data_IF_482787677934
#
_entry.id   IF_482787677934
#
_cell.length_a   1.000
_cell.length_b   1.000
_cell.length_c   1.000
_cell.angle_alpha   90.00
_cell.angle_beta   90.00
_cell.angle_gamma   90.00
#
_symmetry.space_group_name_H-M   'P 1'
#
loop_
_entity.id
_entity.type
_entity.pdbx_description
1 polymer ?
#
# COMPACT_ATOMS: atom_id res chain seq x y z
N UNK A 1 -1.87 -20.79 10.24
CA UNK A 1 -2.49 -20.37 8.81
C UNK A 1 -1.33 -20.70 7.91
N UNK A 2 -1.76 -22.04 6.92
CA UNK A 2 -0.89 -22.11 5.62
C UNK A 2 -0.42 -21.10 4.78
N UNK A 3 0.86 -20.39 5.11
CA UNK A 3 1.31 -18.97 4.12
C UNK A 3 1.67 -19.92 2.85
N UNK A 4 0.81 -20.04 1.87
CA UNK A 4 0.74 -20.14 -0.02
C UNK A 4 1.67 -19.03 -0.77
N UNK A 5 1.99 -19.31 -1.71
CA UNK A 5 2.21 -18.50 -3.12
C UNK A 5 1.94 -18.77 -4.35
N UNK A 6 1.97 -17.74 -5.07
CA UNK A 6 1.55 -18.12 -6.66
C UNK A 6 2.38 -17.39 -7.29
N UNK A 7 2.89 -17.78 -8.65
CA UNK A 7 3.64 -17.30 -9.25
C UNK A 7 2.96 -16.48 -10.29
N UNK A 8 3.32 -15.47 -10.99
CA UNK A 8 2.29 -14.89 -11.78
C UNK A 8 3.09 -13.83 -12.76
N UNK A 9 3.35 -13.82 -13.96
CA UNK A 9 4.44 -13.15 -14.91
C UNK A 9 5.77 -12.51 -14.54
N UNK A 10 6.38 -14.74 -13.73
CA UNK A 10 7.83 -14.12 -13.16
C UNK A 10 7.84 -13.24 -11.48
N UNK A 11 6.76 -12.89 -11.10
CA UNK A 11 6.75 -12.68 -9.95
C UNK A 11 5.93 -13.67 -8.63
N UNK A 12 6.82 -14.13 -7.68
CA UNK A 12 6.30 -14.99 -6.60
C UNK A 12 5.60 -13.79 -5.75
N UNK A 13 4.19 -14.12 -5.31
CA UNK A 13 3.26 -13.68 -4.52
C UNK A 13 2.95 -14.38 -3.36
N UNK A 14 3.24 -13.89 -2.40
CA UNK A 14 3.10 -14.98 -1.07
C UNK A 14 1.62 -14.24 -0.79
N UNK A 15 1.01 -15.21 0.21
CA UNK A 15 0.01 -15.06 0.43
C UNK A 15 -0.65 -15.76 1.68
N UNK A 16 -1.10 -14.92 2.61
CA UNK A 16 -1.56 -16.53 3.94
C UNK A 16 -3.37 -16.71 3.69
N UNK A 17 -3.68 -18.04 3.83
CA UNK A 17 -4.61 -18.75 3.46
C UNK A 17 -5.27 -19.06 4.99
N UNK A 18 -6.19 -17.61 5.60
CA UNK A 18 -6.69 -18.58 6.50
C UNK A 18 -8.24 -18.69 6.44
N UNK A 19 -9.18 -18.92 7.12
CA UNK A 19 -10.47 -19.06 7.54
C UNK A 19 -10.89 -18.06 8.84
N UNK A 20 -11.79 -17.10 8.20
CA UNK A 20 -12.27 -15.93 8.65
C UNK A 20 -11.67 -14.82 8.21
N UNK A 21 -11.50 -13.35 8.57
CA UNK A 21 -11.63 -12.05 8.77
C UNK A 21 -9.65 -12.43 9.14
N UNK A 22 -8.68 -12.39 8.19
CA UNK A 22 -7.68 -11.62 8.95
C UNK A 22 -7.28 -10.67 9.82
N UNK A 23 -7.15 -9.67 10.67
CA UNK A 23 -7.06 -8.39 11.58
C UNK A 23 -5.64 -7.67 10.51
N UNK A 24 -5.52 -6.01 10.72
CA UNK A 24 -4.23 -5.68 10.24
C UNK A 24 -3.32 -5.59 10.96
N UNK A 25 -3.93 -6.46 12.42
CA UNK A 25 -2.58 -6.77 13.03
C UNK A 25 -1.66 -7.96 13.09
N UNK A 26 -2.84 -9.20 12.42
CA UNK A 26 -1.99 -10.04 12.01
C UNK A 26 -1.87 -10.58 11.00
N UNK A 27 -1.80 -9.06 9.86
CA UNK A 27 -1.00 -9.12 8.94
C UNK A 27 -0.02 -8.66 9.03
N UNK A 28 0.47 -7.72 10.31
CA UNK A 28 1.50 -6.68 10.50
C UNK A 28 2.49 -7.52 11.43
N UNK A 29 2.15 -8.42 12.21
CA UNK A 29 2.79 -9.92 12.74
C UNK A 29 3.33 -10.95 11.88
N UNK A 30 2.71 -11.23 10.76
CA UNK A 30 3.11 -11.89 9.59
C UNK A 30 4.26 -11.20 8.71
N UNK A 31 4.07 -9.98 8.66
CA UNK A 31 5.26 -9.44 7.82
C UNK A 31 6.36 -9.14 8.75
N UNK A 32 6.40 -9.04 10.37
CA UNK A 32 7.91 -9.52 11.07
C UNK A 32 8.21 -10.43 11.15
N UNK A 33 7.25 -11.73 11.07
CA UNK A 33 7.73 -12.81 10.82
C UNK A 33 8.83 -13.36 9.40
N UNK A 34 8.03 -12.52 8.92
CA UNK A 34 8.77 -12.77 7.35
C UNK A 34 9.79 -11.83 7.15
N UNK A 35 10.05 -10.68 7.76
CA UNK A 35 11.20 -9.54 7.76
C UNK A 35 12.19 -10.66 8.53
N UNK A 36 12.19 -11.33 9.56
CA UNK A 36 13.12 -12.45 10.08
C UNK A 36 13.75 -13.22 8.99
N UNK A 37 13.24 -13.91 7.95
CA UNK A 37 14.15 -14.64 7.06
C UNK A 37 15.12 -13.99 5.79
N UNK A 38 16.14 -14.72 6.39
CA UNK A 38 17.69 -13.89 5.45
C UNK A 38 17.41 -13.79 4.08
N UNK A 39 16.26 -14.87 3.07
CA UNK A 39 15.79 -14.44 2.24
C UNK A 39 14.51 -13.51 1.89
N UNK A 40 14.29 -12.89 2.70
CA UNK A 40 12.98 -12.33 2.41
C UNK A 40 13.57 -10.74 2.43
N UNK A 41 13.13 -10.10 1.03
CA UNK A 41 13.64 -8.78 0.56
C UNK A 41 12.47 -8.02 0.76
N UNK A 42 12.17 -7.31 1.55
CA UNK A 42 10.92 -6.47 2.05
C UNK A 42 10.32 -5.59 0.62
N UNK A 43 9.34 -5.54 -0.25
CA UNK A 43 9.13 -4.84 -0.79
C UNK A 43 9.23 -3.44 -0.88
N UNK A 44 8.90 -3.09 0.46
CA UNK A 44 8.80 -1.35 0.92
C UNK A 44 10.32 -0.96 1.02
N UNK A 45 11.42 -2.12 1.49
CA UNK A 45 12.70 -1.39 1.46
C UNK A 45 13.01 -1.15 -0.02
N UNK A 46 12.66 -2.26 -1.23
CA UNK A 46 13.21 -2.45 -2.39
C UNK A 46 12.58 -0.74 -3.25
N UNK A 47 11.19 -0.44 -2.87
CA UNK A 47 10.69 0.45 -3.37
C UNK A 47 11.56 2.12 -2.70
N UNK A 48 11.35 2.43 -1.12
CA UNK A 48 12.07 3.19 -0.74
C UNK A 48 13.85 3.38 -1.40
N UNK A 49 14.49 2.07 -1.23
CA UNK A 49 16.12 2.26 -2.19
C UNK A 49 15.59 3.21 -3.63
N UNK A 50 14.81 3.20 -4.24
CA UNK A 50 14.71 4.26 -5.48
C UNK A 50 14.70 5.05 -5.38
N UNK A 51 14.46 5.83 -3.86
CA UNK A 51 14.02 7.09 -3.59
C UNK A 51 15.31 7.76 -2.99
N UNK A 52 16.47 6.82 -2.41
CA UNK A 52 17.60 7.05 -1.79
C UNK A 52 18.38 7.98 -2.69
N UNK A 53 19.25 9.36 -1.95
CA UNK A 53 19.75 10.51 -2.40
C UNK A 53 19.12 11.17 -3.00
N UNK A 54 17.42 11.42 -3.41
CA UNK A 54 16.84 12.49 -3.11
C UNK A 54 16.88 13.28 -2.08
N UNK A 55 17.13 15.23 -2.51
CA UNK A 55 16.33 15.34 -1.11
C UNK A 55 15.03 15.72 -0.52
N UNK A 56 15.24 16.12 0.67
CA UNK A 56 13.88 16.43 1.48
C UNK A 56 12.63 16.83 0.16
N UNK A 57 13.03 18.15 0.03
CA UNK A 57 12.62 18.59 -0.99
C UNK A 57 12.12 18.01 -2.50
N UNK A 58 12.94 17.77 -2.90
CA UNK A 58 12.46 16.22 -4.23
C UNK A 58 11.91 15.84 -4.42
N UNK A 59 11.92 15.13 -2.89
CA UNK A 59 10.75 13.83 -2.35
C UNK A 59 9.33 14.56 -2.26
N UNK A 60 9.65 15.54 -1.31
CA UNK A 60 8.23 16.39 -1.44
C UNK A 60 7.53 16.70 -2.86
N UNK A 61 8.30 17.01 -3.63
CA UNK A 61 8.02 17.50 -4.85
C UNK A 61 7.16 16.42 -5.54
N UNK A 62 8.32 14.87 -5.96
CA UNK A 62 7.70 13.99 -6.10
C UNK A 62 6.22 13.87 -5.86
N UNK A 63 6.20 14.01 -4.20
CA UNK A 63 5.28 13.20 -3.34
C UNK A 63 3.72 14.60 -3.92
N UNK A 64 4.12 15.61 -4.26
CA UNK A 64 2.79 16.75 -4.96
C UNK A 64 2.74 16.72 -6.58
N UNK A 65 3.58 16.12 -7.39
CA UNK A 65 3.37 15.63 -8.44
C UNK A 65 2.21 14.68 -8.64
N UNK A 66 2.95 13.55 -8.18
CA UNK A 66 1.81 12.19 -7.94
C UNK A 66 0.13 12.50 -7.33
N UNK A 67 0.14 13.65 -6.13
CA UNK A 67 -1.39 14.22 -5.65
C UNK A 67 -1.67 14.92 -6.38
N UNK A 68 -1.22 15.63 -7.67
CA UNK A 68 -1.95 16.65 -8.54
C UNK A 68 -2.67 15.51 -9.81
N UNK A 69 -1.44 14.52 -10.05
CA UNK A 69 -1.78 13.69 -10.91
C UNK A 69 -3.11 12.51 -11.12
N UNK A 70 -3.33 12.61 -9.44
CA UNK A 70 -4.07 11.49 -8.56
C UNK A 70 -5.52 12.43 -8.90
N UNK A 71 -5.44 14.01 -8.57
CA UNK A 71 -6.81 14.67 -8.74
C UNK A 71 -7.17 15.12 -9.53
N UNK A 72 -6.39 14.57 -10.74
CA UNK A 72 -6.80 14.74 -12.24
C UNK A 72 -7.55 13.77 -12.82
N UNK A 73 -7.24 12.22 -12.09
CA UNK A 73 -7.71 11.57 -11.99
C UNK A 73 -9.28 11.71 -11.92
N UNK A 74 -9.05 11.74 -10.70
CA UNK A 74 -10.58 11.68 -9.86
C UNK A 74 -11.26 12.71 -10.35
N UNK A 75 -10.89 13.47 -10.70
CA UNK A 75 -12.20 15.67 -11.23
C UNK A 75 -12.60 14.43 -12.52
N UNK A 76 -11.95 14.11 -13.25
CA UNK A 76 -12.07 13.04 -14.70
C UNK A 76 -13.43 12.14 -14.32
N UNK A 77 -13.61 11.46 -13.19
CA UNK A 77 -14.70 10.18 -12.53
C UNK A 77 -15.85 10.82 -12.83
N UNK A 78 -16.80 9.96 -13.19
CA UNK A 78 -18.05 10.18 -13.04
C UNK A 78 -18.87 9.15 -11.60
N UNK A 79 -20.08 9.41 -11.29
CA UNK A 79 -20.41 8.88 -9.94
C UNK A 79 -20.49 7.37 -10.39
N UNK A 80 -20.64 6.65 -11.64
CA UNK A 80 -20.90 5.24 -12.33
C UNK A 80 -19.50 4.51 -12.17
N UNK A 81 -18.55 5.80 -12.31
CA UNK A 81 -17.05 5.42 -12.37
C UNK A 81 -16.95 5.29 -10.70
N UNK A 82 -16.97 5.59 -9.95
CA UNK A 82 -16.31 5.25 -8.51
C UNK A 82 -17.61 4.03 -7.78
N UNK A 83 -18.59 3.55 -8.39
CA UNK A 83 -19.38 2.38 -8.13
C UNK A 83 -18.90 1.43 -8.64
N UNK A 84 -18.08 1.34 -9.71
CA UNK A 84 -17.11 0.26 -10.22
C UNK A 84 -16.24 -0.67 -8.96
N UNK A 85 -16.19 -1.75 -9.12
CA UNK A 85 -15.61 -2.73 -8.28
C UNK A 85 -14.82 -3.43 -8.66
N UNK A 86 -13.81 -3.72 -8.03
CA UNK A 86 -11.92 -4.23 -7.82
C UNK A 86 -11.47 -5.23 -6.91
N UNK A 87 -10.74 -5.25 -6.92
CA UNK A 87 -9.95 -5.72 -6.20
C UNK A 87 -8.45 -5.24 -5.59
N UNK A 88 -8.86 -4.92 -4.12
CA UNK A 88 -7.75 -3.93 -3.82
C UNK A 88 -6.46 -5.23 -2.91
N UNK A 89 -5.10 -4.72 -3.48
CA UNK A 89 -4.59 -5.48 -2.65
C UNK A 89 -4.25 -6.49 -1.31
N UNK A 90 -5.00 -5.35 0.00
CA UNK A 90 -4.86 -5.27 1.50
C UNK A 90 -6.40 -5.12 1.93
N UNK A 91 -7.43 -5.12 1.02
CA UNK A 91 -8.62 -5.29 1.93
C UNK A 91 -9.38 -5.84 0.65
N UNK A 92 -9.41 -6.23 -0.10
CA UNK A 92 -9.91 -7.48 -1.02
C UNK A 92 -11.01 -6.75 -1.87
N UNK A 93 -11.91 -7.15 -1.75
CA UNK A 93 -12.90 -6.69 -3.55
C UNK A 93 -14.26 -5.10 -2.81
N UNK A 94 -14.01 -4.58 -3.51
CA UNK A 94 -14.75 -3.25 -3.27
C UNK A 94 -14.83 -2.39 -4.30
N UNK A 95 -15.68 -1.26 -4.16
CA UNK A 95 -15.89 -0.21 -5.05
C UNK A 95 -14.60 0.66 -5.12
N UNK A 96 -14.63 1.43 -5.86
CA UNK A 96 -13.22 1.85 -6.90
C UNK A 96 -13.50 3.27 -5.61
N UNK A 97 -14.45 4.06 -5.13
CA UNK A 97 -14.48 5.02 -3.84
C UNK A 97 -13.68 4.57 -2.88
N UNK A 98 -14.28 3.45 -2.66
CA UNK A 98 -13.27 3.33 -0.64
C UNK A 98 -12.31 3.14 -1.77
N UNK A 99 -11.38 2.38 -1.97
CA UNK A 99 -10.08 2.72 -2.65
C UNK A 99 -9.86 4.27 -2.67
N UNK A 100 -9.94 5.28 -3.29
CA UNK A 100 -9.61 6.41 -3.34
C UNK A 100 -9.79 7.05 -2.07
N UNK A 101 -10.61 6.95 -1.57
CA UNK A 101 -10.77 7.47 -0.18
C UNK A 101 -9.28 6.78 0.86
N UNK A 102 -9.25 5.89 1.25
CA UNK A 102 -8.43 5.02 1.78
C UNK A 102 -7.20 5.43 1.30
N UNK A 103 -6.45 6.02 -0.19
CA UNK A 103 -5.25 6.61 -0.71
C UNK A 103 -4.85 8.01 0.39
N UNK A 104 -6.04 8.69 1.07
CA UNK A 104 -6.21 9.77 1.57
C UNK A 104 -5.97 9.74 3.28
N UNK A 105 -6.57 8.31 3.62
CA UNK A 105 -6.60 7.90 5.11
C UNK A 105 -5.25 7.35 5.23
N UNK A 106 -4.37 6.81 3.85
CA UNK A 106 -3.05 6.26 4.59
C UNK A 106 -1.83 7.39 4.47
N UNK A 107 -2.33 8.54 3.95
CA UNK A 107 -1.48 9.68 4.07
C UNK A 107 -1.20 10.10 5.62
N UNK A 108 -2.51 10.57 5.72
CA UNK A 108 -2.75 10.74 7.07
C UNK A 108 -2.55 9.93 8.19
N UNK A 109 -2.39 8.87 8.10
CA UNK A 109 -1.77 7.75 9.30
C UNK A 109 -0.13 7.74 9.18
N UNK A 110 0.67 8.06 8.07
CA UNK A 110 2.32 8.22 7.83
C UNK A 110 2.62 9.91 8.71
N UNK A 111 1.53 10.57 7.79
CA UNK A 111 1.54 12.34 9.00
C UNK A 111 1.45 12.00 10.07
N UNK A 112 0.75 10.99 10.94
CA UNK A 112 0.51 11.16 12.36
C UNK A 112 2.00 10.26 12.62
N UNK A 113 2.39 9.43 12.23
CA UNK A 113 3.44 8.43 12.44
C UNK A 113 4.53 9.60 12.62
N UNK A 114 4.91 10.11 11.58
CA UNK A 114 6.26 10.85 10.97
C UNK A 114 6.15 12.17 12.28
N UNK A 115 5.08 12.60 12.34
CA UNK A 115 4.75 13.75 13.79
C UNK A 115 5.36 13.29 15.11
N UNK A 116 5.22 11.76 15.51
CA UNK A 116 4.91 11.34 16.65
C UNK A 116 6.85 10.31 16.69
N UNK A 117 7.61 10.85 15.44
CA UNK A 117 8.97 10.36 15.61
C UNK A 117 9.97 11.85 15.44
N UNK A 118 9.46 13.37 15.35
CA UNK A 118 9.83 14.19 14.96
C UNK A 118 9.71 15.07 16.13
N UNK A 119 8.77 14.81 17.03
CA UNK A 119 8.36 15.73 17.97
C UNK A 119 8.74 14.73 19.45
#
# INVERSE_FOLDING_TARGET
>A
MPIKYKILKNRKFVYAVGEGQISFDDLLQHVNELAEDPKYVSPNLTQTKKLDGLTVEELIEQFKLVREDTIAIVQGMSEQDLNREGMHAFHGHGKLERFIIWAYEHVRIHEDEIRKVIH
#
